data_IF_241855295890
#
_entry.id   IF_241855295890
#
_cell.length_a   1.000
_cell.length_b   1.000
_cell.length_c   1.000
_cell.angle_alpha   90.00
_cell.angle_beta   90.00
_cell.angle_gamma   90.00
#
_symmetry.space_group_name_H-M   'P 1'
#
loop_
_entity.id
_entity.type
_entity.pdbx_description
1 polymer ?
#
# COMPACT_ATOMS: atom_id res chain seq x y z
N UNK A 1 -0.92 -11.11 14.87
CA UNK A 1 -1.62 -10.88 13.06
C UNK A 1 -0.96 -12.67 12.34
N UNK A 2 -1.89 -13.25 11.65
CA UNK A 2 -1.35 -13.83 10.38
C UNK A 2 -0.62 -13.56 9.43
N UNK A 3 -1.33 -12.44 8.84
CA UNK A 3 -0.36 -11.37 7.74
C UNK A 3 -0.57 -10.01 8.64
N UNK A 4 0.13 -9.04 8.31
CA UNK A 4 0.23 -8.14 8.57
C UNK A 4 0.78 -7.30 7.52
N UNK A 5 0.17 -5.91 7.05
CA UNK A 5 0.41 -5.04 5.76
C UNK A 5 0.84 -3.63 6.58
N UNK A 6 1.67 -3.29 6.56
CA UNK A 6 2.39 -1.91 6.79
C UNK A 6 2.40 -0.99 5.38
N UNK A 7 1.55 -0.11 5.83
CA UNK A 7 1.91 1.17 4.48
C UNK A 7 2.93 1.99 4.20
N UNK A 8 3.28 2.43 5.56
CA UNK A 8 3.93 3.56 5.84
C UNK A 8 4.26 3.80 6.95
N UNK A 9 5.00 4.16 7.50
CA UNK A 9 5.33 4.79 8.64
C UNK A 9 6.51 6.34 9.11
N UNK A 10 5.39 7.48 8.80
CA UNK A 10 5.46 8.50 8.77
C UNK A 10 5.59 9.15 10.45
N UNK A 11 6.23 9.86 11.12
CA UNK A 11 6.30 10.40 12.22
C UNK A 11 4.65 11.26 12.14
N UNK A 12 3.66 11.22 12.90
CA UNK A 12 1.99 11.29 13.53
C UNK A 12 1.79 11.31 14.71
N UNK A 13 1.01 11.37 15.31
CA UNK A 13 0.62 11.67 16.63
C UNK A 13 1.65 11.84 17.73
N UNK A 14 2.50 12.51 17.50
CA UNK A 14 3.53 12.68 18.47
C UNK A 14 3.37 13.26 19.99
N UNK A 15 2.01 14.07 20.21
CA UNK A 15 1.16 14.18 21.12
C UNK A 15 0.67 13.19 21.64
N UNK A 16 0.67 11.66 21.23
CA UNK A 16 0.56 10.35 22.03
C UNK A 16 1.65 10.08 22.30
N UNK A 17 2.46 9.93 21.57
CA UNK A 17 4.09 9.11 21.40
C UNK A 17 4.95 9.70 22.18
N UNK A 18 5.27 10.99 22.35
CA UNK A 18 6.19 12.19 23.39
C UNK A 18 7.37 11.99 22.12
N UNK A 19 7.97 10.84 21.27
CA UNK A 19 8.93 11.13 20.37
C UNK A 19 8.78 9.94 19.13
N UNK A 20 9.26 10.31 17.64
CA UNK A 20 9.67 9.53 16.74
C UNK A 20 10.44 7.77 16.91
N UNK A 21 11.02 7.91 17.78
CA UNK A 21 11.44 6.55 18.21
C UNK A 21 10.36 6.03 18.71
N UNK A 22 9.63 6.73 20.40
CA UNK A 22 8.29 5.82 20.96
C UNK A 22 7.09 5.31 19.75
N UNK A 23 7.09 5.98 18.57
CA UNK A 23 6.31 5.54 17.95
C UNK A 23 6.40 4.17 16.46
N UNK A 24 7.91 4.72 16.17
CA UNK A 24 8.13 3.41 15.40
C UNK A 24 8.53 2.14 15.97
N UNK A 25 8.97 2.63 17.61
CA UNK A 25 8.78 1.11 18.58
C UNK A 25 7.43 0.45 18.83
N UNK A 26 6.49 1.38 18.30
CA UNK A 26 4.80 0.29 18.53
C UNK A 26 4.70 -0.48 17.14
N UNK A 27 5.57 0.10 16.00
CA UNK A 27 5.63 -1.13 14.59
C UNK A 27 6.36 -2.29 14.99
N UNK A 28 7.68 -1.96 15.83
CA UNK A 28 8.20 -3.36 16.58
C UNK A 28 7.79 -3.86 17.11
N UNK A 29 7.26 -3.52 17.83
CA UNK A 29 6.06 -4.42 18.94
C UNK A 29 4.98 -5.42 18.05
N UNK A 30 4.58 -4.44 17.17
CA UNK A 30 3.42 -5.18 16.36
C UNK A 30 3.41 -6.22 15.63
N UNK A 31 4.93 -6.63 14.75
CA UNK A 31 5.54 -7.26 13.85
C UNK A 31 6.27 -8.31 14.71
N UNK A 32 6.22 -8.09 16.24
CA UNK A 32 7.09 -9.47 17.39
C UNK A 32 5.54 -10.00 17.64
N UNK A 33 4.60 -9.87 16.84
CA UNK A 33 3.18 -10.59 17.63
C UNK A 33 2.41 -10.76 16.34
N UNK A 34 3.32 -11.12 15.35
CA UNK A 34 2.79 -11.63 14.14
C UNK A 34 3.19 -13.46 14.50
N UNK A 35 2.23 -14.79 14.21
CA UNK A 35 1.85 -15.55 14.87
C UNK A 35 3.08 -16.54 13.99
N UNK A 36 3.48 -17.76 14.55
CA UNK A 36 4.60 -18.51 14.23
C UNK A 36 4.17 -18.77 12.54
N UNK A 37 4.84 -18.55 11.47
CA UNK A 37 4.82 -18.90 9.82
C UNK A 37 4.07 -17.81 9.23
N UNK A 38 3.68 -17.04 10.05
CA UNK A 38 2.96 -15.74 9.41
C UNK A 38 3.82 -14.33 8.90
N UNK A 39 3.86 -13.56 8.17
CA UNK A 39 4.30 -12.92 7.12
C UNK A 39 3.69 -11.26 7.41
N UNK A 40 4.85 -10.13 7.21
CA UNK A 40 4.76 -9.26 7.35
C UNK A 40 4.53 -8.59 5.58
N UNK A 41 3.33 -7.86 5.20
CA UNK A 41 3.93 -7.41 3.71
C UNK A 41 4.26 -5.50 4.28
N UNK A 42 4.92 -5.06 3.35
CA UNK A 42 5.38 -4.00 3.78
C UNK A 42 5.85 -2.96 2.67
N UNK A 43 5.65 -1.92 2.34
CA UNK A 43 5.89 -0.60 0.91
C UNK A 43 7.36 -0.10 1.88
N UNK A 44 8.47 -0.61 0.81
CA UNK A 44 10.03 -0.66 0.88
C UNK A 44 10.09 1.23 0.09
N UNK A 45 9.19 1.66 -0.46
CA UNK A 45 9.36 3.35 -1.08
C UNK A 45 8.92 3.98 0.38
N UNK A 46 8.82 3.97 1.25
CA UNK A 46 8.67 4.42 2.71
C UNK A 46 10.00 4.14 3.57
N UNK A 47 10.80 4.96 3.88
CA UNK A 47 12.28 5.07 4.82
C UNK A 47 11.79 3.97 5.95
N UNK A 48 10.81 4.40 6.71
CA UNK A 48 10.18 3.72 8.07
C UNK A 48 10.03 2.37 7.80
N UNK A 49 9.00 2.40 6.82
CA UNK A 49 8.77 0.86 6.87
C UNK A 49 9.44 0.13 6.11
N UNK A 50 10.59 0.21 5.25
CA UNK A 50 11.67 0.34 5.24
C UNK A 50 12.60 -0.41 6.41
N UNK A 51 13.02 0.18 7.12
CA UNK A 51 13.49 -0.13 8.49
C UNK A 51 13.49 -1.31 8.72
N UNK A 52 11.32 -1.39 9.44
CA UNK A 52 10.61 -2.72 9.81
C UNK A 52 11.28 -3.54 8.94
N UNK A 53 11.16 -3.54 7.67
CA UNK A 53 11.33 -4.66 7.03
C UNK A 53 12.75 -5.50 7.69
N UNK A 54 13.67 -4.81 7.61
CA UNK A 54 14.66 -5.21 7.73
C UNK A 54 14.81 -5.92 9.26
N UNK A 55 14.31 -4.96 10.30
CA UNK A 55 14.15 -5.61 11.62
C UNK A 55 13.08 -6.60 11.74
N UNK A 56 12.21 -7.05 11.29
CA UNK A 56 11.49 -8.26 10.92
C UNK A 56 12.25 -9.58 10.21
N UNK A 57 13.16 -9.23 9.40
CA UNK A 57 13.48 -10.37 8.68
C UNK A 57 14.74 -10.62 9.76
N UNK A 58 15.27 -10.03 10.54
CA UNK A 58 16.00 -10.74 11.61
C UNK A 58 15.85 -11.16 12.66
N UNK A 59 14.40 -10.92 12.86
CA UNK A 59 13.47 -12.21 13.70
C UNK A 59 13.47 -13.17 12.90
N UNK A 60 13.37 -13.33 11.77
CA UNK A 60 13.24 -14.85 11.07
C UNK A 60 11.80 -14.97 10.39
N UNK A 61 11.09 -13.52 10.40
CA UNK A 61 9.70 -13.77 10.03
C UNK A 61 9.58 -13.55 8.39
N UNK A 62 8.98 -14.15 7.83
CA UNK A 62 8.76 -13.73 6.45
C UNK A 62 8.36 -12.28 6.09
N UNK A 63 9.00 -11.70 5.41
CA UNK A 63 8.66 -10.68 4.63
C UNK A 63 8.37 -10.57 2.82
N UNK A 64 7.39 -9.68 3.18
CA UNK A 64 6.98 -9.64 1.35
C UNK A 64 7.24 -8.39 1.05
N UNK A 65 8.62 -7.20 0.53
CA UNK A 65 8.48 -6.26 0.33
C UNK A 65 7.87 -5.91 -0.71
N UNK A 66 7.23 -4.54 -1.10
CA UNK A 66 6.58 -4.00 -2.29
C UNK A 66 7.00 -2.59 -2.11
N UNK A 67 6.79 -2.18 -3.83
CA UNK A 67 7.29 -0.74 -4.05
C UNK A 67 7.36 -0.46 -5.66
N UNK A 68 8.51 0.64 -5.83
CA UNK A 68 7.81 1.02 -7.32
C UNK A 68 9.09 1.23 -7.62
N UNK A 69 10.72 1.53 -6.62
CA UNK A 69 11.64 1.73 -6.58
C UNK A 69 12.73 0.25 -6.46
N UNK A 70 13.16 0.12 -8.06
CA UNK A 70 13.76 -1.04 -7.84
C UNK A 70 14.83 -0.86 -6.88
N UNK A 71 14.67 -2.16 -6.04
CA UNK A 71 15.42 -2.38 -4.52
C UNK A 71 15.58 -3.60 -4.63
N UNK A 72 15.88 -4.30 -3.07
CA UNK A 72 16.23 -5.67 -2.63
C UNK A 72 15.18 -6.45 -3.40
N UNK A 73 15.16 -7.35 -3.36
CA UNK A 73 14.16 -8.98 -3.56
C UNK A 73 12.50 -7.95 -3.21
N UNK A 74 11.98 -7.72 -3.96
CA UNK A 74 10.48 -7.07 -4.16
C UNK A 74 9.90 -8.51 -4.73
N UNK A 75 8.45 -8.95 -3.55
CA UNK A 75 7.23 -9.56 -3.65
C UNK A 75 6.77 -9.19 -4.88
N UNK A 76 6.59 -7.16 -4.92
CA UNK A 76 5.85 -7.22 -5.89
C UNK A 76 6.64 -5.53 -6.43
N UNK A 77 6.41 -5.28 -7.46
CA UNK A 77 6.91 -4.53 -7.85
C UNK A 77 6.13 -3.27 -8.65
N UNK A 78 5.89 -2.03 -8.76
CA UNK A 78 5.10 -1.26 -9.35
C UNK A 78 5.84 -0.91 -10.13
N UNK A 79 5.72 -1.28 -11.71
CA UNK A 79 6.46 -0.88 -13.12
C UNK A 79 6.04 0.24 -13.62
N UNK A 80 4.59 0.66 -14.03
CA UNK A 80 4.23 2.08 -14.22
C UNK A 80 2.15 1.65 -13.51
N UNK A 81 1.92 3.28 -13.86
CA UNK A 81 0.57 3.97 -13.73
C UNK A 81 0.41 4.76 -14.45
N UNK A 82 -0.61 4.60 -14.62
CA UNK A 82 -1.69 5.62 -15.24
C UNK A 82 -3.01 5.66 -15.60
N UNK A 83 -3.50 6.79 -15.28
CA UNK A 83 -4.37 7.23 -15.29
C UNK A 83 -5.44 7.41 -16.73
N UNK A 84 -6.86 6.58 -16.26
CA UNK A 84 -8.10 6.84 -17.46
C UNK A 84 -9.28 7.33 -16.89
N UNK A 85 -9.44 8.23 -17.13
CA UNK A 85 -10.83 8.90 -16.76
C UNK A 85 -11.13 9.02 -15.18
N UNK A 86 -11.89 8.28 -14.81
CA UNK A 86 -11.71 8.66 -13.33
C UNK A 86 -11.62 7.28 -12.52
N UNK A 87 -10.84 6.52 -13.32
CA UNK A 87 -9.64 4.83 -13.02
C UNK A 87 -8.42 4.57 -13.52
N UNK A 88 -8.02 4.04 -13.37
CA UNK A 88 -6.47 3.68 -13.60
C UNK A 88 -6.13 2.23 -14.04
N UNK A 89 -4.77 2.47 -14.60
CA UNK A 89 -4.26 0.72 -14.99
C UNK A 89 -2.98 0.83 -14.30
N UNK A 90 -2.33 0.00 -13.64
CA UNK A 90 -1.36 0.09 -13.05
C UNK A 90 -0.64 -1.43 -13.84
N UNK A 91 1.13 -1.34 -14.16
CA UNK A 91 1.43 -2.88 -14.87
C UNK A 91 2.30 -2.72 -13.24
N UNK A 92 2.28 -4.07 -12.75
CA UNK A 92 3.22 -4.82 -11.78
C UNK A 92 3.94 -5.85 -12.13
N UNK A 93 4.89 -6.30 -11.40
CA UNK A 93 5.62 -7.54 -11.41
C UNK A 93 5.86 -8.21 -9.96
N UNK A 94 5.33 -9.25 -10.34
CA UNK A 94 5.04 -10.38 -9.32
C UNK A 94 6.52 -11.24 -8.82
N UNK A 95 7.09 -11.64 -7.55
CA UNK A 95 8.26 -12.29 -8.01
C UNK A 95 7.90 -13.85 -8.18
N UNK A 96 8.44 -14.34 -9.10
CA UNK A 96 9.03 -15.53 -9.56
C UNK A 96 7.78 -16.08 -10.93
N UNK A 97 7.26 -15.14 -11.06
CA UNK A 97 6.51 -14.74 -12.49
C UNK A 97 6.90 -14.19 -13.53
N UNK A 98 6.87 -14.78 -14.89
CA UNK A 98 7.72 -14.35 -15.70
C UNK A 98 7.51 -13.43 -16.77
N UNK A 99 5.77 -12.84 -16.27
CA UNK A 99 4.85 -11.90 -17.39
C UNK A 99 4.58 -10.81 -16.04
N UNK A 100 4.74 -9.52 -16.25
CA UNK A 100 3.76 -8.50 -15.69
C UNK A 100 2.49 -8.42 -15.56
N UNK A 101 1.59 -8.26 -14.67
CA UNK A 101 0.54 -8.35 -14.72
C UNK A 101 -0.43 -6.93 -14.82
N UNK A 102 -1.67 -6.52 -15.11
CA UNK A 102 -2.06 -5.55 -15.11
C UNK A 102 -3.24 -5.23 -13.96
N UNK A 103 -3.15 -4.16 -12.51
CA UNK A 103 -4.25 -4.06 -12.11
C UNK A 103 -5.34 -2.68 -12.75
N UNK A 104 -6.41 -2.92 -13.04
CA UNK A 104 -7.70 -1.72 -13.06
C UNK A 104 -8.02 -1.14 -11.85
N UNK A 105 -7.96 -0.31 -11.54
CA UNK A 105 -8.81 0.59 -10.37
C UNK A 105 -9.31 1.52 -10.95
N UNK A 106 -10.82 1.34 -9.93
CA UNK A 106 -12.12 2.30 -10.31
C UNK A 106 -11.41 3.59 -9.95
N UNK A 107 -10.54 3.80 -8.84
CA UNK A 107 -9.98 4.94 -8.37
C UNK A 107 -8.64 5.45 -8.52
N UNK A 108 -8.39 7.05 -8.70
CA UNK A 108 -7.15 7.40 -9.50
C UNK A 108 -6.19 7.38 -8.03
N UNK A 109 -5.02 8.03 -8.38
CA UNK A 109 -4.02 8.44 -8.20
C UNK A 109 -2.96 6.60 -7.71
N UNK A 110 -1.48 7.08 -8.04
CA UNK A 110 -0.11 6.08 -8.03
C UNK A 110 -0.67 5.37 -6.26
N UNK A 111 -0.54 5.96 -5.56
CA UNK A 111 -0.34 5.24 -4.13
C UNK A 111 -1.94 4.43 -3.69
N UNK A 112 -3.00 4.32 -4.59
CA UNK A 112 -3.88 3.78 -4.54
C UNK A 112 -3.18 2.50 -5.41
N UNK A 113 -2.80 2.51 -6.14
CA UNK A 113 -1.82 1.03 -6.53
C UNK A 113 -1.08 0.59 -6.36
N UNK A 114 0.20 1.19 -5.13
CA UNK A 114 0.48 0.71 -4.24
C UNK A 114 -0.36 -0.29 -3.33
N UNK A 115 -1.33 0.60 -2.48
CA UNK A 115 -2.10 0.00 -1.85
C UNK A 115 -2.94 -1.31 -2.44
N UNK A 116 -2.89 -1.32 -3.65
CA UNK A 116 -3.81 -2.34 -4.18
C UNK A 116 -2.74 -3.56 -4.56
N UNK A 117 -1.41 -3.07 -4.47
CA UNK A 117 -0.26 -4.45 -4.92
C UNK A 117 -0.11 -5.06 -3.41
N UNK A 118 -0.13 -3.99 -2.09
CA UNK A 118 -0.24 -4.69 -0.87
C UNK A 118 -1.14 -5.53 -0.72
N UNK A 119 -2.62 -4.84 -0.84
CA UNK A 119 -3.71 -5.77 -1.03
C UNK A 119 -3.75 -7.27 -1.34
N UNK A 120 -3.28 -7.39 -2.50
CA UNK A 120 -2.67 -8.61 -3.73
C UNK A 120 -1.77 -9.49 -2.87
N UNK A 121 -0.41 -9.09 -2.63
CA UNK A 121 0.04 -9.43 -1.62
C UNK A 121 -0.32 -10.25 -0.67
N UNK A 122 -0.79 -9.93 0.46
CA UNK A 122 -1.70 -10.32 1.71
C UNK A 122 -2.74 -11.41 1.32
N UNK A 123 -3.38 -11.06 0.11
CA UNK A 123 -4.49 -11.79 -0.61
C UNK A 123 -4.18 -13.56 -0.62
N UNK A 124 -2.92 -13.09 -1.73
CA UNK A 124 -2.22 -14.11 -2.37
C UNK A 124 -1.19 -15.11 -1.14
N UNK A 125 -0.98 -14.51 -0.10
CA UNK A 125 0.00 -14.81 1.18
C UNK A 125 -1.30 -15.59 1.71
N UNK A 126 -2.49 -15.46 1.89
CA UNK A 126 -3.65 -16.79 2.68
C UNK A 126 -3.95 -17.45 1.44
N UNK A 127 -3.42 -17.59 0.45
CA UNK A 127 -4.01 -18.33 -0.74
C UNK A 127 -4.88 -18.21 -1.40
N UNK A 128 -5.30 -16.99 -1.93
CA UNK A 128 -5.89 -16.54 -2.73
C UNK A 128 -5.46 -16.50 -4.22
N UNK A 129 -5.85 -16.85 -5.01
CA UNK A 129 -5.61 -16.94 -6.91
C UNK A 129 -5.10 -15.65 -7.39
N UNK A 130 -4.03 -15.32 -7.60
CA UNK A 130 -3.77 -13.78 -7.94
C UNK A 130 -4.97 -12.94 -8.82
N UNK A 131 -5.28 -13.98 -10.12
CA UNK A 131 -6.22 -13.32 -10.94
C UNK A 131 -7.71 -13.18 -10.04
N UNK A 132 -7.98 -13.97 -9.15
CA UNK A 132 -9.62 -13.71 -8.41
C UNK A 132 -9.33 -12.38 -7.84
N UNK A 133 -7.81 -11.97 -6.91
CA UNK A 133 -7.84 -10.99 -6.24
C UNK A 133 -7.63 -9.65 -7.28
N UNK A 134 -7.11 -9.73 -8.33
CA UNK A 134 -7.18 -8.40 -9.54
C UNK A 134 -8.57 -8.14 -9.77
N UNK A 135 -9.28 -9.01 -10.34
CA UNK A 135 -10.47 -8.88 -10.46
C UNK A 135 -11.43 -8.30 -9.88
N UNK A 136 -11.49 -8.54 -7.75
CA UNK A 136 -11.98 -7.76 -6.95
C UNK A 136 -11.38 -6.90 -6.77
N UNK A 137 -10.01 -6.35 -7.06
CA UNK A 137 -9.97 -4.98 -6.81
C UNK A 137 -10.25 -4.10 -7.81
N UNK A 138 -10.34 -4.67 -8.98
CA UNK A 138 -11.47 -3.77 -10.41
C UNK A 138 -12.27 -3.13 -9.61
N UNK A 139 -12.75 -3.75 -9.30
CA UNK A 139 -14.45 -3.68 -8.53
C UNK A 139 -14.24 -2.39 -7.36
N UNK A 140 -13.12 -2.08 -6.94
CA UNK A 140 -12.97 -1.53 -5.68
C UNK A 140 -13.69 0.35 -5.87
N UNK A 141 -14.48 0.67 -5.26
CA UNK A 141 -15.35 1.40 -5.97
C UNK A 141 -14.52 3.29 -4.63
N UNK A 142 -13.77 2.90 -4.24
CA UNK A 142 -12.89 3.45 -3.00
C UNK A 142 -13.64 3.59 -1.47
N UNK A 143 -13.23 4.39 -0.84
CA UNK A 143 -13.85 4.47 0.37
C UNK A 143 -14.36 5.79 0.84
N UNK A 144 -15.40 6.14 1.66
CA UNK A 144 -15.77 7.33 1.79
C UNK A 144 -14.82 8.44 1.95
N UNK A 145 -14.06 9.77 2.07
CA UNK A 145 -13.54 10.95 2.21
C UNK A 145 -11.87 10.30 1.75
N UNK A 146 -11.88 9.49 0.70
CA UNK A 146 -10.50 9.06 0.04
C UNK A 146 -10.91 9.40 -1.19
N UNK A 147 -10.43 10.27 -1.82
CA UNK A 147 -10.65 11.04 -3.44
C UNK A 147 -12.11 11.06 -3.47
N UNK A 148 -13.15 11.14 -2.91
CA UNK A 148 -14.28 10.56 -3.16
C UNK A 148 -15.08 11.81 -3.96
N UNK A 149 -15.70 11.51 -5.04
CA UNK A 149 -16.46 12.53 -6.03
C UNK A 149 -17.99 13.07 -4.82
N UNK A 150 -18.15 13.66 -4.46
CA UNK A 150 -19.03 14.49 -3.86
C UNK A 150 -20.29 14.80 -5.06
N UNK A 151 -19.56 15.32 -6.01
CA UNK A 151 -21.03 15.54 -6.86
C UNK A 151 -20.39 16.24 -7.94
N UNK A 152 -21.00 16.93 -9.07
CA UNK A 152 -21.24 17.65 -10.43
C UNK A 152 -21.83 18.46 -10.88
N UNK A 153 -21.55 19.84 -11.00
CA UNK A 153 -22.05 20.98 -11.15
C UNK A 153 -21.79 21.82 -12.54
N UNK A 154 -22.29 21.90 -13.32
CA UNK A 154 -21.95 23.52 -14.58
C UNK A 154 -20.29 22.85 -14.99
N UNK A 155 -19.99 21.35 -14.77
CA UNK A 155 -18.79 20.77 -15.32
C UNK A 155 -17.62 21.01 -14.36
N UNK A 156 -18.31 21.68 -13.31
CA UNK A 156 -17.34 21.18 -12.17
C UNK A 156 -17.52 19.91 -11.63
N UNK A 157 -16.72 19.54 -10.89
CA UNK A 157 -16.34 18.69 -9.85
C UNK A 157 -15.97 18.51 -8.39
N UNK A 158 -16.61 18.25 -7.86
CA UNK A 158 -16.60 18.65 -5.92
C UNK A 158 -16.15 16.96 -5.31
N UNK A 159 -14.94 16.93 -4.99
CA UNK A 159 -14.01 15.76 -4.09
C UNK A 159 -14.06 16.27 -2.76
N UNK A 160 -13.95 15.47 -2.17
CA UNK A 160 -13.91 15.27 -0.75
C UNK A 160 -12.49 13.91 -0.33
N UNK A 161 -11.27 14.65 0.70
CA UNK A 161 -10.53 14.05 1.16
C UNK A 161 -9.96 14.17 2.43
N UNK A 162 -9.51 13.13 3.28
CA UNK A 162 -9.00 12.86 4.39
C UNK A 162 -7.74 13.41 4.60
N UNK A 163 -7.24 13.48 3.81
CA UNK A 163 -5.32 13.90 3.95
C UNK A 163 -5.21 15.39 4.57
N UNK A 164 -4.58 14.62 5.35
CA UNK A 164 -4.32 15.36 6.74
C UNK A 164 -2.79 15.40 6.96
N UNK A 165 -1.57 14.90 6.47
CA UNK A 165 -0.60 14.68 6.55
C UNK A 165 -0.11 15.02 4.99
N UNK A 166 1.08 16.16 5.36
CA UNK A 166 2.08 16.45 3.73
C UNK A 166 2.04 15.54 2.60
N UNK A 167 2.34 14.27 3.00
CA UNK A 167 2.25 12.69 2.14
C UNK A 167 1.21 12.87 1.74
N UNK A 168 0.12 12.66 2.53
CA UNK A 168 -1.37 12.27 1.83
C UNK A 168 -1.65 13.77 0.57
N UNK A 169 -1.65 14.75 1.44
CA UNK A 169 -1.68 16.19 0.87
C UNK A 169 -1.26 15.89 -0.44
N UNK A 170 0.10 15.76 -0.77
CA UNK A 170 0.74 15.61 -1.69
C UNK A 170 0.05 14.58 -2.65
N UNK A 171 -0.28 13.55 -2.28
CA UNK A 171 -0.49 12.06 -3.28
C UNK A 171 -2.40 12.65 -3.41
N UNK A 172 -2.61 13.29 -3.08
CA UNK A 172 -4.35 13.88 -3.11
C UNK A 172 -4.48 14.67 -4.23
N UNK A 173 -3.04 15.66 -4.41
CA UNK A 173 -2.88 16.42 -5.18
C UNK A 173 -2.83 16.20 -6.91
N UNK A 174 -1.78 15.06 -6.86
CA UNK A 174 -0.99 14.72 -8.14
C UNK A 174 -1.93 13.63 -8.41
N UNK A 175 -2.79 13.39 -8.06
CA UNK A 175 -3.94 12.33 -8.30
C UNK A 175 -5.00 12.93 -9.24
#
# INVERSE_FOLDING_TARGET
>A
PNVAVVTNIEADHLDFFGSEEAYTAVFSAFVDRIAPGGALVVCTDDPGAAALAEHTEALGIRVLRYGSTPGAELAGTLLSWEQQGTGAVAHIQLAGEPHPRAIRLAVPGRHMALNALAALLAAVEVGAPAEAVLDGLAGFEGVRRRFELVGSLGGVRVFDDYAHHPTEVRATLEA
#
